data_IF_556712140242
#
_entry.id   IF_556712140242
#
_cell.length_a   1.000
_cell.length_b   1.000
_cell.length_c   1.000
_cell.angle_alpha   90.00
_cell.angle_beta   90.00
_cell.angle_gamma   90.00
#
_symmetry.space_group_name_H-M   'P 1'
#
loop_
_entity.id
_entity.type
_entity.pdbx_description
1 polymer ?
#
# COMPACT_ATOMS: atom_id res chain seq x y z
N UNK A 1 1.70 6.26 15.02
CA UNK A 1 1.26 6.92 14.19
C UNK A 1 0.68 6.40 13.06
N UNK A 2 -0.53 6.55 12.56
CA UNK A 2 -1.26 5.83 11.57
C UNK A 2 -0.73 6.83 10.60
N UNK A 3 -0.48 7.63 9.70
CA UNK A 3 -0.59 8.01 8.41
C UNK A 3 1.14 7.51 8.13
N UNK A 4 1.84 7.52 8.89
CA UNK A 4 3.20 7.16 8.40
C UNK A 4 3.24 5.81 8.31
N UNK A 5 2.65 4.66 9.08
CA UNK A 5 2.14 3.05 8.71
C UNK A 5 1.99 2.97 7.44
N UNK A 6 0.44 3.87 7.11
CA UNK A 6 -0.13 4.20 5.84
C UNK A 6 1.34 4.40 4.42
N UNK A 7 2.02 5.39 5.22
CA UNK A 7 3.01 5.81 4.31
C UNK A 7 4.00 5.01 3.78
N UNK A 8 4.90 4.54 4.88
CA UNK A 8 5.48 3.22 4.47
C UNK A 8 5.06 1.86 3.65
N UNK A 9 3.89 1.77 3.78
CA UNK A 9 3.39 0.31 3.28
C UNK A 9 2.76 1.15 1.99
N UNK A 10 2.70 2.10 1.34
CA UNK A 10 2.39 2.69 0.05
C UNK A 10 3.16 3.06 -0.57
N UNK A 11 3.85 4.34 -0.05
CA UNK A 11 4.67 4.88 -0.37
C UNK A 11 6.60 4.33 -0.40
N UNK A 12 7.06 3.12 0.52
CA UNK A 12 8.43 3.05 0.49
C UNK A 12 8.33 1.77 -0.42
N UNK A 13 7.69 0.91 -1.19
CA UNK A 13 8.20 0.28 -1.66
C UNK A 13 8.28 0.74 -2.96
N UNK A 14 7.65 1.97 -3.67
CA UNK A 14 7.52 2.49 -4.59
C UNK A 14 8.95 3.67 -4.64
N UNK A 15 9.06 4.40 -3.33
CA UNK A 15 11.02 4.77 -3.38
C UNK A 15 11.93 3.90 -3.33
N UNK A 16 11.77 2.82 -3.06
CA UNK A 16 12.85 1.54 -3.30
C UNK A 16 12.92 0.82 -4.22
N UNK A 17 12.20 0.85 -5.19
CA UNK A 17 12.00 0.47 -6.17
C UNK A 17 12.50 1.50 -7.62
N UNK A 18 12.05 2.63 -7.67
CA UNK A 18 12.69 3.68 -7.92
C UNK A 18 14.26 3.97 -7.75
N UNK A 19 14.71 4.00 -6.71
CA UNK A 19 15.82 4.74 -5.86
C UNK A 19 16.89 3.33 -6.58
N UNK A 20 16.84 2.28 -6.83
CA UNK A 20 17.48 1.17 -7.00
C UNK A 20 17.36 0.79 -8.67
N UNK A 21 16.57 1.51 -9.55
CA UNK A 21 16.08 1.24 -11.16
C UNK A 21 17.80 1.37 -11.55
N UNK A 22 18.32 1.84 -11.63
CA UNK A 22 20.05 1.63 -11.96
C UNK A 22 20.88 0.84 -11.47
N UNK A 23 20.36 -0.09 -10.76
CA UNK A 23 21.62 -1.31 -10.27
C UNK A 23 20.84 -2.59 -11.15
N UNK A 24 21.31 -3.01 -12.58
CA UNK A 24 20.86 -4.03 -13.11
C UNK A 24 20.04 -5.27 -12.95
N UNK A 25 20.74 -5.48 -11.96
CA UNK A 25 20.31 -7.36 -11.51
C UNK A 25 19.36 -7.01 -10.00
N UNK A 26 20.08 -6.18 -9.05
CA UNK A 26 19.06 -6.32 -8.02
C UNK A 26 17.75 -5.01 -7.67
N UNK A 27 17.68 -4.11 -8.87
CA UNK A 27 17.14 -3.05 -9.05
C UNK A 27 15.73 -3.63 -9.72
N UNK A 28 15.84 -4.40 -10.62
CA UNK A 28 15.30 -5.82 -11.36
C UNK A 28 14.59 -6.71 -10.04
N UNK A 29 15.43 -7.08 -9.64
CA UNK A 29 14.83 -7.80 -8.30
C UNK A 29 13.61 -7.73 -7.47
N UNK A 30 14.30 -6.11 -6.96
CA UNK A 30 13.38 -5.29 -6.06
C UNK A 30 12.43 -4.81 -6.63
N UNK A 31 12.10 -4.12 -7.63
CA UNK A 31 11.07 -4.13 -9.07
C UNK A 31 10.21 -4.83 -9.14
N UNK A 32 10.35 -6.07 -8.95
CA UNK A 32 9.77 -7.25 -9.63
C UNK A 32 8.92 -7.71 -7.88
N UNK A 33 9.63 -7.73 -6.45
CA UNK A 33 9.58 -7.78 -5.45
C UNK A 33 8.02 -6.32 -5.16
N UNK A 34 8.52 -5.73 -5.08
CA UNK A 34 7.09 -4.34 -5.69
C UNK A 34 6.31 -4.56 -6.13
N UNK A 35 6.50 -5.24 -7.43
CA UNK A 35 4.99 -5.38 -8.27
C UNK A 35 4.25 -6.32 -7.93
N UNK A 36 5.26 -7.50 -6.81
CA UNK A 36 4.44 -8.52 -6.23
C UNK A 36 3.05 -8.02 -5.34
N UNK A 37 3.97 -7.08 -4.09
CA UNK A 37 3.49 -6.04 -3.15
C UNK A 37 2.05 -5.56 -3.57
N UNK A 38 2.42 -4.77 -4.64
CA UNK A 38 1.43 -4.05 -5.04
C UNK A 38 0.32 -4.69 -5.78
N UNK A 39 0.19 -6.00 -6.59
CA UNK A 39 -1.00 -6.95 -6.68
C UNK A 39 -1.41 -8.03 -4.92
N UNK A 40 -0.32 -7.68 -4.06
CA UNK A 40 -0.89 -8.60 -2.72
C UNK A 40 -1.81 -7.19 -2.06
N UNK A 41 -1.72 -5.97 -2.22
CA UNK A 41 -1.98 -4.64 -2.27
C UNK A 41 -3.83 -4.59 -2.29
N UNK A 42 -3.79 -4.77 -3.64
CA UNK A 42 -4.64 -4.90 -4.64
C UNK A 42 -5.74 -5.96 -4.49
N UNK A 43 -5.44 -7.69 -3.94
CA UNK A 43 -6.21 -8.34 -3.87
C UNK A 43 -6.76 -8.55 -2.39
N UNK A 44 -5.53 -7.76 -1.44
CA UNK A 44 -6.19 -7.69 -0.11
C UNK A 44 -7.35 -6.68 0.07
N UNK A 45 -7.44 -5.58 -0.47
CA UNK A 45 -8.05 -4.68 -0.56
C UNK A 45 -9.37 -5.05 -1.35
N UNK A 46 -9.08 -5.94 -2.34
CA UNK A 46 -10.42 -6.19 -2.85
C UNK A 46 -11.04 -7.34 -2.88
N UNK A 47 -10.64 -8.24 -1.80
CA UNK A 47 -11.11 -9.26 -1.39
C UNK A 47 -12.05 -8.80 0.23
N UNK A 48 -11.38 -8.03 0.77
CA UNK A 48 -11.94 -7.48 2.10
C UNK A 48 -12.90 -7.21 1.80
N UNK A 49 -14.34 -7.77 3.01
CA UNK A 49 -15.61 -6.95 3.10
C UNK A 49 -15.67 -5.58 3.34
N UNK A 50 -14.59 -4.94 4.04
CA UNK A 50 -14.83 -3.88 4.31
C UNK A 50 -13.91 -3.33 3.71
N UNK A 51 -13.26 -3.60 2.37
CA UNK A 51 -12.41 -3.00 1.36
C UNK A 51 -10.76 -2.23 1.99
N UNK A 52 -10.52 -3.38 3.19
CA UNK A 52 -9.41 -2.62 4.05
C UNK A 52 -7.85 -3.86 3.33
N UNK A 53 -7.53 -3.00 2.25
CA UNK A 53 -5.69 -3.45 2.48
C UNK A 53 -5.00 -3.82 3.28
N UNK A 54 -4.12 -4.45 3.30
CA UNK A 54 -2.98 -4.57 3.63
C UNK A 54 -2.31 -3.22 4.79
N UNK A 55 -2.17 -2.16 4.08
CA UNK A 55 -1.88 -0.87 4.88
C UNK A 55 -2.90 -0.17 5.49
N UNK A 56 -4.05 -0.71 5.69
CA UNK A 56 -5.70 -0.11 6.61
C UNK A 56 -5.04 -1.25 7.77
N UNK A 57 -5.23 -2.36 7.63
CA UNK A 57 -4.92 -3.24 8.59
C UNK A 57 -4.00 -3.12 9.64
N UNK A 58 -2.85 -2.93 8.91
CA UNK A 58 -1.34 -2.23 9.76
C UNK A 58 -1.40 -1.21 10.38
N UNK A 59 -2.08 0.01 9.86
CA UNK A 59 -2.77 1.25 10.44
C UNK A 59 -4.16 1.15 11.71
N UNK A 60 -4.51 0.29 11.69
CA UNK A 60 -5.83 -0.06 12.60
C UNK A 60 -7.17 1.05 11.95
N UNK A 61 -6.97 1.16 10.80
CA UNK A 61 -7.85 2.24 9.97
C UNK A 61 -8.93 1.35 8.81
N UNK A 62 -9.97 2.36 9.16
CA UNK A 62 -10.84 2.32 7.44
C UNK A 62 -11.39 3.32 6.97
N UNK A 63 -11.14 3.23 5.43
CA UNK A 63 -12.16 4.55 4.85
C UNK A 63 -13.53 4.46 4.74
N UNK A 64 -14.42 5.22 5.53
CA UNK A 64 -15.51 5.41 5.92
C UNK A 64 -16.19 6.15 5.18
N UNK A 65 -17.19 5.92 3.83
CA UNK A 65 -18.20 7.32 3.62
C UNK A 65 -18.40 8.28 5.20
N UNK A 66 -18.12 9.60 4.75
CA UNK A 66 -18.45 10.61 5.56
C UNK A 66 -19.87 10.30 5.48
N UNK A 67 -20.76 10.67 6.49
CA UNK A 67 -22.42 10.43 6.75
C UNK A 67 -22.80 12.11 6.54
N UNK A 68 -23.37 12.49 5.33
CA UNK A 68 -24.08 13.66 5.03
C UNK A 68 -24.86 14.02 6.01
N UNK A 69 -24.55 15.10 7.53
CA UNK A 69 -25.32 15.59 8.65
C UNK A 69 -26.42 16.41 7.36
N UNK A 70 -27.89 16.27 7.39
CA UNK A 70 -28.93 17.09 6.77
C UNK A 70 -29.15 17.97 8.16
N UNK A 71 -29.23 18.88 8.46
CA UNK A 71 -29.71 20.18 9.12
C UNK A 71 -30.93 20.18 8.68
#
# INVERSE_FOLDING_TARGET
NQGVIRYLLLGAPFSLATALTGYSSLGGLIGLAAFVYFIALLVTTAQSPTKQGLHDRYAKTMVVKAARSVA
#
